data_IF_023603456991
#
_entry.id   IF_023603456991
#
_cell.length_a   1.000
_cell.length_b   1.000
_cell.length_c   1.000
_cell.angle_alpha   90.00
_cell.angle_beta   90.00
_cell.angle_gamma   90.00
#
_symmetry.space_group_name_H-M   'P 1'
#
loop_
_entity.id
_entity.type
_entity.pdbx_description
1 polymer ?
#
# COMPACT_ATOMS: atom_id res chain seq x y z
N UNK A 1 -14.22 59.01 -1.68
CA UNK A 1 -14.23 58.34 -2.98
C UNK A 1 -13.18 56.75 -2.85
N UNK A 2 -14.39 55.83 -2.92
CA UNK A 2 -13.82 54.47 -2.89
C UNK A 2 -13.56 53.46 -3.58
N UNK A 3 -12.72 53.34 -3.87
CA UNK A 3 -11.94 52.65 -4.78
C UNK A 3 -12.57 50.95 -5.20
N UNK A 4 -13.07 50.78 -6.36
CA UNK A 4 -13.53 49.25 -6.39
C UNK A 4 -12.59 48.03 -6.49
N UNK A 5 -13.09 47.37 -5.38
CA UNK A 5 -12.38 46.22 -5.53
C UNK A 5 -12.31 45.16 -6.71
N UNK A 6 -11.31 45.19 -7.32
CA UNK A 6 -11.15 43.95 -8.73
C UNK A 6 -11.50 42.31 -8.04
N UNK A 7 -12.50 42.22 -9.21
CA UNK A 7 -12.71 40.53 -8.94
C UNK A 7 -11.30 39.95 -9.44
N UNK A 8 -10.39 38.75 -8.65
CA UNK A 8 -9.79 37.89 -8.82
C UNK A 8 -10.27 36.87 -9.96
N UNK A 9 -9.99 37.06 -11.00
CA UNK A 9 -10.47 35.63 -12.14
C UNK A 9 -9.81 34.79 -11.61
N UNK A 10 -10.28 33.64 -11.35
CA UNK A 10 -9.98 32.64 -10.70
C UNK A 10 -9.50 31.62 -12.17
N UNK A 11 -8.46 31.05 -12.60
CA UNK A 11 -7.94 30.50 -13.59
C UNK A 11 -8.59 29.10 -13.20
N UNK A 12 -9.70 28.77 -14.09
CA UNK A 12 -10.03 27.06 -14.53
C UNK A 12 -8.89 26.23 -14.86
N UNK A 13 -7.66 25.73 -13.85
CA UNK A 13 -7.10 25.51 -14.43
C UNK A 13 -7.70 23.56 -14.28
N UNK A 14 -7.99 22.67 -15.49
CA UNK A 14 -8.48 22.09 -16.08
C UNK A 14 -7.87 20.45 -15.56
N UNK A 15 -8.59 20.00 -14.48
CA UNK A 15 -8.10 18.69 -13.95
C UNK A 15 -6.86 17.60 -15.05
N UNK A 16 -5.69 17.32 -15.48
CA UNK A 16 -5.35 16.08 -15.97
C UNK A 16 -6.24 15.13 -16.09
N UNK A 17 -7.17 15.31 -16.89
CA UNK A 17 -7.47 13.82 -17.61
C UNK A 17 -7.22 12.89 -17.36
N UNK A 18 -7.27 12.07 -16.06
CA UNK A 18 -6.14 10.68 -15.92
C UNK A 18 -7.18 9.45 -17.27
N UNK A 19 -6.43 9.00 -17.79
CA UNK A 19 -6.25 8.34 -18.98
C UNK A 19 -7.70 7.20 -18.42
N UNK A 20 -8.28 6.51 -19.29
CA UNK A 20 -9.16 5.44 -18.83
C UNK A 20 -8.58 4.51 -18.48
N UNK A 21 -8.76 3.48 -17.79
CA UNK A 21 -7.48 1.89 -17.18
C UNK A 21 -8.08 1.34 -18.36
N UNK A 22 -8.98 1.22 -19.64
CA UNK A 22 -9.09 0.14 -20.73
C UNK A 22 -8.43 0.74 -21.82
N UNK A 23 -8.05 1.52 -22.23
CA UNK A 23 -6.76 2.12 -23.21
C UNK A 23 -4.93 1.76 -22.59
N UNK A 24 -5.05 1.29 -21.77
CA UNK A 24 -3.41 0.66 -21.14
C UNK A 24 -3.07 -0.44 -21.90
N UNK A 25 -4.36 -1.57 -23.00
CA UNK A 25 -3.47 -2.54 -23.31
C UNK A 25 -3.06 -2.76 -24.55
N UNK A 26 -3.49 -1.41 -25.15
CA UNK A 26 -2.58 -0.87 -26.71
C UNK A 26 -1.34 -0.60 -26.74
N UNK A 27 -0.40 0.09 -25.68
CA UNK A 27 0.42 0.56 -25.77
C UNK A 27 2.02 -0.14 -25.33
N UNK A 28 2.54 -1.29 -25.42
CA UNK A 28 3.20 -2.25 -24.64
C UNK A 28 3.59 -3.26 -25.73
N UNK A 29 2.89 -3.71 -26.76
CA UNK A 29 3.22 -4.61 -27.82
C UNK A 29 3.80 -3.56 -29.15
N UNK A 30 4.29 -3.00 -29.79
CA UNK A 30 4.65 -2.66 -30.98
C UNK A 30 6.63 -2.91 -30.48
N UNK A 31 7.29 -3.33 -31.24
CA UNK A 31 8.65 -3.84 -31.62
C UNK A 31 9.79 -4.34 -30.82
N UNK A 32 9.08 -5.40 -30.68
CA UNK A 32 9.77 -6.82 -30.66
C UNK A 32 9.62 -7.28 -32.12
N UNK A 33 10.46 -6.87 -33.20
CA UNK A 33 10.66 -7.78 -34.12
C UNK A 33 11.86 -8.67 -34.11
N UNK A 34 11.80 -9.22 -33.47
CA UNK A 34 12.13 -11.18 -33.90
C UNK A 34 11.81 -11.84 -34.45
N UNK A 35 12.25 -12.13 -35.71
CA UNK A 35 11.85 -13.62 -36.41
C UNK A 35 12.20 -14.79 -35.95
N UNK A 36 11.72 -15.13 -34.84
CA UNK A 36 12.29 -16.45 -34.36
C UNK A 36 10.72 -16.85 -34.36
N UNK A 37 10.05 -18.14 -34.90
CA UNK A 37 8.93 -18.31 -35.06
C UNK A 37 8.79 -19.52 -33.23
N UNK A 38 7.84 -18.20 -32.54
CA UNK A 38 6.84 -18.64 -31.21
C UNK A 38 6.16 -18.50 -31.44
N UNK A 39 5.49 -19.52 -31.07
CA UNK A 39 4.01 -19.92 -31.43
C UNK A 39 3.28 -19.75 -30.29
N UNK A 40 2.85 -17.85 -30.73
CA UNK A 40 1.93 -16.80 -29.41
C UNK A 40 0.67 -17.98 -29.24
N UNK A 41 0.95 -18.12 -27.88
CA UNK A 41 -0.32 -18.85 -26.85
C UNK A 41 -1.19 -17.89 -26.87
N UNK A 42 -2.03 -17.75 -27.19
CA UNK A 42 -3.73 -17.11 -27.55
C UNK A 42 -3.81 -16.23 -26.45
N UNK A 43 -4.44 -15.16 -26.91
CA UNK A 43 -4.64 -13.85 -25.60
C UNK A 43 -5.72 -13.73 -24.84
N UNK A 44 -6.33 -15.59 -24.96
CA UNK A 44 -7.14 -15.71 -24.04
C UNK A 44 -6.92 -15.78 -22.41
N UNK A 45 -5.74 -15.39 -21.97
CA UNK A 45 -4.95 -15.64 -20.99
C UNK A 45 -5.43 -14.52 -19.94
N UNK A 46 -5.81 -13.53 -19.76
CA UNK A 46 -6.23 -12.50 -19.09
C UNK A 46 -7.62 -12.46 -18.37
N UNK A 47 -8.55 -13.56 -18.59
CA UNK A 47 -9.40 -13.90 -17.74
C UNK A 47 -8.84 -14.44 -16.55
N UNK A 48 -7.72 -14.36 -16.14
CA UNK A 48 -6.84 -15.34 -15.17
C UNK A 48 -7.62 -15.12 -14.05
N UNK A 49 -8.56 -15.93 -13.14
CA UNK A 49 -8.63 -15.99 -12.02
C UNK A 49 -7.53 -15.29 -11.31
N UNK A 50 -8.02 -14.49 -10.38
CA UNK A 50 -6.99 -14.06 -9.16
C UNK A 50 -6.46 -15.00 -8.59
N UNK A 51 -5.46 -15.42 -8.69
CA UNK A 51 -4.36 -16.44 -7.66
C UNK A 51 -4.44 -16.10 -6.40
N UNK A 52 -5.21 -16.54 -5.48
CA UNK A 52 -4.79 -15.57 -4.13
C UNK A 52 -3.97 -16.95 -3.88
N UNK A 53 -2.79 -16.20 -3.32
CA UNK A 53 -1.75 -16.97 -3.41
C UNK A 53 -2.09 -17.21 -1.67
N UNK A 54 -2.05 -18.66 -1.24
CA UNK A 54 -2.24 -19.26 0.05
C UNK A 54 -1.08 -18.87 0.76
N UNK A 55 -0.61 -18.87 2.26
CA UNK A 55 0.31 -18.98 2.55
C UNK A 55 0.96 -20.01 2.76
N UNK A 56 2.77 -20.56 2.66
CA UNK A 56 2.66 -21.62 2.92
C UNK A 56 2.57 -22.61 3.89
N UNK A 57 1.72 -21.98 5.21
CA UNK A 57 1.60 -22.55 6.22
C UNK A 57 0.34 -24.12 6.37
N UNK A 58 -0.58 -23.81 5.12
CA UNK A 58 -1.90 -25.26 5.16
C UNK A 58 -2.72 -25.47 6.16
N UNK A 59 -2.06 -25.25 7.24
CA UNK A 59 -2.68 -25.00 8.49
C UNK A 59 -3.98 -24.15 8.49
N UNK A 60 -5.52 -25.20 8.83
CA UNK A 60 -6.71 -24.15 8.32
C UNK A 60 -6.97 -23.68 9.69
N UNK A 61 -6.24 -23.24 10.45
CA UNK A 61 -5.91 -22.45 11.93
C UNK A 61 -4.50 -21.86 12.23
N UNK A 62 -4.47 -20.35 12.04
CA UNK A 62 -3.14 -19.78 12.61
C UNK A 62 -3.82 -19.37 14.18
N UNK A 63 -3.10 -19.80 14.85
CA UNK A 63 -3.21 -18.83 16.31
C UNK A 63 -3.54 -17.41 16.42
N UNK A 64 -4.41 -17.31 17.05
CA UNK A 64 -5.32 -15.65 16.85
C UNK A 64 -4.12 -15.07 17.88
N UNK A 65 -3.80 -13.82 17.05
CA UNK A 65 -2.22 -13.15 17.55
C UNK A 65 -2.83 -12.39 18.74
N UNK A 66 -3.25 -12.36 20.39
CA UNK A 66 -3.52 -11.91 21.15
C UNK A 66 -2.33 -11.38 21.29
N UNK A 67 -1.96 -10.26 21.49
CA UNK A 67 -1.39 -8.95 22.16
C UNK A 67 -1.99 -8.90 23.61
N UNK A 68 -1.66 -8.25 24.78
CA UNK A 68 -1.42 -7.68 26.03
C UNK A 68 -2.78 -7.08 26.10
N UNK A 69 -3.95 -7.66 26.76
CA UNK A 69 -5.26 -7.33 26.92
C UNK A 69 -5.18 -5.71 27.28
N UNK A 70 -6.11 -4.68 26.78
CA UNK A 70 -6.62 -3.28 26.82
C UNK A 70 -7.38 -3.60 27.87
N UNK A 71 -7.80 -2.08 29.02
CA UNK A 71 -9.57 -2.29 29.04
C UNK A 71 -10.46 -2.27 28.85
N UNK A 72 -10.01 -1.96 27.11
CA UNK A 72 -11.32 -1.76 26.33
C UNK A 72 -10.76 -2.74 24.88
N UNK A 73 -10.20 -4.00 25.30
CA UNK A 73 -10.27 -4.84 24.56
C UNK A 73 -11.14 -6.08 25.01
N UNK A 74 -12.48 -6.48 24.06
CA UNK A 74 -13.33 -7.27 23.30
C UNK A 74 -12.97 -8.55 22.60
N UNK A 75 -12.52 -9.55 23.29
CA UNK A 75 -12.49 -10.65 22.70
C UNK A 75 -13.67 -11.66 22.07
N UNK A 76 -14.62 -11.31 22.52
CA UNK A 76 -15.93 -12.05 21.87
C UNK A 76 -16.09 -11.40 20.28
N UNK A 77 -15.69 -12.79 19.83
CA UNK A 77 -15.79 -12.18 18.15
C UNK A 77 -17.62 -12.31 17.57
N UNK A 78 -18.74 -13.14 18.38
CA UNK A 78 -19.33 -12.59 17.92
C UNK A 78 -20.50 -11.28 18.07
N UNK A 79 -19.09 -10.70 19.03
CA UNK A 79 -19.96 -8.83 19.01
C UNK A 79 -19.16 -8.29 17.69
N UNK A 80 -18.43 -8.30 17.18
CA UNK A 80 -17.24 -7.91 16.34
C UNK A 80 -18.25 -7.64 15.32
N UNK A 81 -18.87 -6.47 14.60
CA UNK A 81 -19.44 -6.02 14.03
C UNK A 81 -18.98 -6.21 12.36
N UNK A 82 -19.44 -6.90 11.26
CA UNK A 82 -19.06 -6.69 9.95
C UNK A 82 -18.43 -5.45 9.45
N UNK A 83 -17.54 -5.53 9.49
CA UNK A 83 -16.55 -4.17 8.61
C UNK A 83 -17.16 -3.64 7.93
N UNK A 84 -17.70 -2.35 8.70
CA UNK A 84 -18.38 -0.96 8.38
C UNK A 84 -17.52 -0.61 6.69
N UNK A 85 -16.59 -0.60 6.90
CA UNK A 85 -15.31 0.09 5.49
C UNK A 85 -15.66 -0.45 4.35
N UNK A 86 -16.46 0.75 3.03
CA UNK A 86 -15.79 0.44 2.27
C UNK A 86 -16.69 -0.90 0.81
N UNK A 87 -16.59 -0.45 -0.45
CA UNK A 87 -17.26 -1.55 -0.96
C UNK A 87 -16.28 -3.19 -0.72
N UNK A 88 -17.00 -4.09 -0.39
CA UNK A 88 -16.78 -5.43 -0.27
C UNK A 88 -15.71 -6.01 -0.53
N UNK A 89 -15.06 -5.44 -2.03
CA UNK A 89 -13.70 -6.01 -2.29
C UNK A 89 -12.16 -5.01 -2.67
N UNK A 90 -12.31 -3.84 -1.52
CA UNK A 90 -11.12 -3.19 -1.31
C UNK A 90 -9.68 -3.69 -1.36
N UNK A 91 -8.65 -3.71 -2.41
CA UNK A 91 -7.58 -4.14 -1.78
C UNK A 91 -6.49 -2.97 -1.03
N UNK A 92 -6.20 -3.28 -0.38
CA UNK A 92 -4.58 -2.74 0.37
C UNK A 92 -3.46 -3.21 -0.10
N UNK A 93 -2.65 -2.10 -0.09
CA UNK A 93 -0.68 -2.40 -0.50
C UNK A 93 -0.57 -2.80 1.05
N UNK A 94 0.34 -3.61 0.96
CA UNK A 94 1.37 -3.87 2.23
C UNK A 94 1.26 -2.90 3.58
N UNK A 95 2.22 -1.63 2.30
CA UNK A 95 2.53 -0.31 3.38
C UNK A 95 1.09 0.25 3.70
N UNK A 96 -0.01 0.15 3.01
CA UNK A 96 -0.98 0.73 3.31
C UNK A 96 -1.62 0.02 4.97
N UNK A 97 -1.66 -1.25 4.51
CA UNK A 97 -1.87 -2.10 5.91
C UNK A 97 -1.21 -2.28 6.93
N UNK A 98 0.18 -1.95 6.76
CA UNK A 98 0.88 -1.86 8.54
C UNK A 98 0.79 -0.28 8.93
N UNK A 99 0.23 0.98 8.11
CA UNK A 99 -0.06 2.17 8.67
C UNK A 99 -1.11 2.46 9.34
N UNK A 100 -2.17 1.76 8.39
CA UNK A 100 -3.49 2.03 8.68
C UNK A 100 -4.51 1.20 9.94
N UNK A 101 -3.82 -0.02 9.66
CA UNK A 101 -4.36 -1.37 11.03
C UNK A 101 -3.21 -1.91 11.53
N UNK A 102 -1.65 -1.31 11.95
CA UNK A 102 -0.92 -1.07 12.84
C UNK A 102 -0.22 -2.52 12.72
N UNK A 103 -0.58 -3.24 11.66
CA UNK A 103 0.10 -4.65 11.60
C UNK A 103 1.85 -4.64 11.16
N UNK A 104 2.31 -5.88 11.81
CA UNK A 104 3.35 -6.04 11.36
C UNK A 104 3.75 -7.51 10.17
N UNK A 105 4.70 -7.18 9.31
CA UNK A 105 4.94 -8.48 8.61
C UNK A 105 4.88 -9.53 8.81
N UNK A 106 4.76 -10.27 9.65
CA UNK A 106 4.12 -11.68 10.54
C UNK A 106 3.12 -11.59 10.72
N UNK A 107 2.39 -10.36 11.62
CA UNK A 107 1.01 -10.38 11.97
C UNK A 107 0.10 -10.46 9.81
N UNK A 108 0.99 -10.31 8.61
CA UNK A 108 0.15 -10.17 7.50
C UNK A 108 0.56 -11.52 6.98
N UNK A 109 1.73 -12.52 7.33
CA UNK A 109 2.39 -13.19 6.74
C UNK A 109 0.95 -14.81 6.49
N UNK A 110 0.08 -14.76 6.83
CA UNK A 110 -1.11 -15.60 6.68
C UNK A 110 -1.96 -14.86 6.29
N UNK A 111 -2.30 -13.75 5.60
CA UNK A 111 -3.09 -13.36 5.21
C UNK A 111 -2.85 -13.62 3.72
N UNK A 112 -4.73 -13.69 2.96
CA UNK A 112 -4.37 -13.91 1.76
C UNK A 112 -3.96 -12.63 0.60
N UNK A 113 -3.33 -12.63 -0.02
CA UNK A 113 -2.78 -11.71 -1.01
C UNK A 113 -2.64 -11.68 -2.70
N UNK A 114 -3.12 -10.91 -3.55
CA UNK A 114 -2.82 -11.15 -5.24
C UNK A 114 -1.59 -10.58 -5.16
N UNK A 115 -1.03 -10.88 -6.37
CA UNK A 115 0.40 -10.08 -6.70
C UNK A 115 -0.37 -9.43 -7.57
N UNK A 116 0.01 -8.03 -7.98
CA UNK A 116 -0.31 -7.46 -9.06
C UNK A 116 1.41 -6.54 -9.52
N UNK A 117 1.72 -6.96 -10.88
CA UNK A 117 2.83 -6.20 -11.41
C UNK A 117 2.47 -4.64 -11.51
N UNK A 118 3.69 -3.88 -10.99
CA UNK A 118 3.83 -2.67 -10.51
C UNK A 118 3.81 -1.67 -11.96
N UNK A 119 2.58 -1.03 -12.85
CA UNK A 119 2.57 0.07 -13.50
C UNK A 119 4.32 0.53 -13.78
N UNK A 120 4.91 0.22 -14.55
CA UNK A 120 6.22 0.87 -15.42
C UNK A 120 7.35 0.43 -14.59
N UNK A 121 7.21 -0.51 -13.89
CA UNK A 121 8.38 -1.10 -13.45
C UNK A 121 8.48 -2.76 -14.10
N UNK A 122 9.86 -3.28 -14.25
CA UNK A 122 9.94 -4.82 -14.73
C UNK A 122 9.10 -5.60 -13.80
N UNK A 123 8.75 -6.68 -14.56
CA UNK A 123 7.45 -7.82 -14.15
C UNK A 123 8.07 -8.36 -12.37
N UNK A 124 9.39 -8.74 -12.64
CA UNK A 124 9.92 -8.77 -10.87
C UNK A 124 9.73 -8.14 -9.98
N UNK A 125 8.97 -6.70 -9.91
CA UNK A 125 8.32 -6.30 -8.76
C UNK A 125 6.83 -6.09 -8.93
N UNK A 126 6.33 -7.18 -7.87
CA UNK A 126 5.08 -7.44 -7.80
C UNK A 126 5.27 -6.35 -6.45
N UNK A 127 3.93 -5.96 -6.41
CA UNK A 127 3.22 -5.57 -5.17
C UNK A 127 2.11 -6.87 -4.59
N UNK A 128 1.68 -6.90 -3.04
CA UNK A 128 1.22 -7.75 -2.42
C UNK A 128 -0.09 -6.52 -2.20
N UNK A 129 -1.20 -7.00 -2.62
CA UNK A 129 -2.66 -6.61 -2.26
C UNK A 129 -3.55 -7.40 -1.60
N UNK A 130 -3.76 -7.01 -0.05
CA UNK A 130 -4.42 -7.76 0.65
C UNK A 130 -5.95 -7.27 0.70
N UNK A 131 -6.93 -8.38 1.20
CA UNK A 131 -8.59 -7.76 0.99
C UNK A 131 -8.29 -7.15 2.28
N UNK A 132 -9.35 -5.78 2.41
CA UNK A 132 -9.15 -5.08 3.54
C UNK A 132 -9.95 -5.90 5.03
N UNK A 133 -11.06 -6.57 4.45
CA UNK A 133 -11.82 -7.23 5.26
C UNK A 133 -11.33 -8.05 6.38
N UNK A 134 -10.17 -8.92 5.57
CA UNK A 134 -8.97 -9.97 5.99
C UNK A 134 -7.95 -9.59 6.91
N UNK A 135 -7.87 -7.99 6.57
CA UNK A 135 -6.52 -7.29 7.21
C UNK A 135 -7.36 -7.02 8.42
N UNK A 136 -8.47 -6.22 8.32
CA UNK A 136 -9.22 -5.53 9.81
C UNK A 136 -9.44 -6.67 10.98
N UNK A 137 -10.09 -8.00 10.44
CA UNK A 137 -10.26 -8.68 11.10
C UNK A 137 -8.86 -9.22 12.01
N UNK A 138 -7.77 -9.04 11.44
CA UNK A 138 -6.79 -9.77 12.04
C UNK A 138 -5.91 -8.32 12.50
N UNK A 139 -6.43 -7.11 12.43
CA UNK A 139 -6.20 -6.33 12.87
C UNK A 139 -7.04 -6.64 14.38
N UNK A 140 -8.38 -6.78 14.32
CA UNK A 140 -9.25 -6.91 15.46
C UNK A 140 -8.70 -8.15 16.60
N UNK A 141 -8.29 -8.94 15.74
CA UNK A 141 -7.47 -10.15 16.28
C UNK A 141 -6.32 -9.59 17.20
N UNK A 142 -5.83 -8.79 16.86
CA UNK A 142 -3.99 -8.35 17.07
C UNK A 142 -4.55 -7.77 18.61
N UNK A 143 -5.69 -6.66 18.57
CA UNK A 143 -5.90 -5.68 19.43
C UNK A 143 -7.47 -5.73 20.78
N UNK A 144 -7.84 -6.80 20.52
CA UNK A 144 -8.99 -7.92 21.02
C UNK A 144 -9.97 -6.63 20.50
N UNK A 145 -10.75 -6.72 19.38
CA UNK A 145 -11.90 -5.86 18.93
C UNK A 145 -11.88 -4.40 18.20
N UNK A 146 -13.13 -3.98 17.74
CA UNK A 146 -12.71 -2.97 16.96
C UNK A 146 -12.74 -1.69 18.03
N UNK A 147 -13.04 -2.12 19.33
CA UNK A 147 -12.76 -0.61 20.46
C UNK A 147 -11.39 -1.15 20.85
N UNK A 148 -10.71 -1.89 21.12
CA UNK A 148 -9.37 -2.15 21.14
C UNK A 148 -8.10 -1.74 20.43
N UNK A 149 -8.64 -1.82 18.89
CA UNK A 149 -7.92 -1.26 17.67
C UNK A 149 -8.15 0.15 17.77
N UNK A 150 -9.46 0.80 18.02
CA UNK A 150 -9.40 2.04 17.98
C UNK A 150 -9.23 2.87 19.01
N UNK A 151 -8.29 2.46 20.49
CA UNK A 151 -7.94 2.76 21.42
C UNK A 151 -6.18 2.87 21.01
N UNK A 152 -5.77 1.40 20.33
CA UNK A 152 -4.77 1.55 19.91
C UNK A 152 -3.78 2.43 18.91
N UNK A 153 -5.01 2.93 17.88
CA UNK A 153 -5.25 3.76 16.57
C UNK A 153 -4.66 5.21 17.41
N UNK A 154 -5.41 5.73 18.11
CA UNK A 154 -5.65 6.46 19.19
C UNK A 154 -3.84 6.98 19.37
N UNK A 155 -3.53 6.44 21.02
CA UNK A 155 -2.41 6.25 21.05
C UNK A 155 -1.16 6.02 20.36
N UNK A 156 -1.09 5.19 19.32
CA UNK A 156 -0.22 5.52 17.89
C UNK A 156 -0.17 7.04 17.43
N UNK A 157 -1.25 7.50 17.40
CA UNK A 157 -1.75 9.09 17.11
C UNK A 157 -0.84 9.78 17.42
N UNK A 158 -1.22 9.70 19.14
CA UNK A 158 -0.28 10.29 20.40
C UNK A 158 0.89 9.98 20.06
N UNK A 159 1.60 9.05 20.29
CA UNK A 159 2.56 8.88 19.85
C UNK A 159 3.54 9.18 18.43
N UNK A 160 3.02 9.83 17.60
CA UNK A 160 3.36 10.11 16.25
C UNK A 160 3.19 11.97 16.78
N UNK A 161 2.18 12.15 17.29
CA UNK A 161 1.99 13.87 17.79
C UNK A 161 3.45 14.32 18.49
N UNK A 162 3.43 13.83 19.46
CA UNK A 162 4.43 13.35 20.77
C UNK A 162 5.80 13.22 19.84
N UNK A 163 6.26 12.48 19.26
CA UNK A 163 7.40 12.80 18.24
C UNK A 163 7.67 13.66 17.80
N UNK A 164 6.50 14.60 17.10
CA UNK A 164 6.64 15.74 16.04
C UNK A 164 7.13 16.90 17.17
N UNK A 165 6.40 16.88 18.31
CA UNK A 165 6.73 18.01 19.02
C UNK A 165 8.52 18.09 19.74
N UNK A 166 8.95 16.25 20.22
CA UNK A 166 10.12 16.50 21.25
C UNK A 166 11.38 16.00 19.88
N UNK A 167 10.76 15.72 18.48
CA UNK A 167 11.80 15.36 17.86
C UNK A 167 12.22 16.69 16.84
N UNK A 168 11.73 17.67 17.04
CA UNK A 168 11.59 19.16 16.65
C UNK A 168 13.20 19.49 16.64
N UNK A 169 14.39 19.62 15.99
CA UNK A 169 15.53 19.62 14.79
C UNK A 169 15.20 18.67 14.39
N UNK A 170 15.32 19.19 13.39
CA UNK A 170 15.35 18.69 11.74
C UNK A 170 17.24 18.46 11.74
N UNK A 171 17.56 16.99 12.42
CA UNK A 171 19.33 16.67 11.97
C UNK A 171 19.48 17.54 10.40
N UNK A 172 20.83 18.57 10.48
CA UNK A 172 20.88 19.21 9.40
C UNK A 172 21.65 18.19 8.41
N UNK A 173 20.85 17.98 7.35
CA UNK A 173 20.74 17.16 6.01
C UNK A 173 22.68 17.62 5.80
N UNK A 174 22.98 16.69 6.36
CA UNK A 174 24.33 16.71 6.04
C UNK A 174 24.13 16.13 4.43
N UNK A 175 24.45 17.55 3.31
CA UNK A 175 24.23 17.03 2.51
C UNK A 175 26.29 16.43 2.22
N UNK A 176 26.33 15.66 2.22
CA UNK A 176 27.67 14.98 2.07
C UNK A 176 27.85 14.92 0.37
N UNK A 177 28.28 15.80 -0.19
CA UNK A 177 28.50 16.61 -1.82
C UNK A 177 30.18 15.23 -1.76
N UNK A 178 29.34 14.15 -2.05
CA UNK A 178 30.46 13.11 -3.05
C UNK A 178 30.95 13.53 -3.89
N UNK A 179 31.97 14.27 -4.31
CA UNK A 179 32.79 15.12 -5.31
C UNK A 179 33.55 13.49 -5.65
N UNK A 180 33.33 12.96 -6.72
CA UNK A 180 34.17 11.51 -7.35
C UNK A 180 34.64 13.08 -8.08
N UNK A 181 36.22 12.87 -7.74
CA UNK A 181 37.25 13.22 -8.62
C UNK A 181 37.91 12.10 -9.68
N UNK A 182 37.35 12.34 -10.81
CA UNK A 182 37.47 11.62 -11.85
C UNK A 182 39.20 12.00 -12.53
N UNK A 183 40.10 11.10 -11.76
CA UNK A 183 41.68 11.35 -11.81
C UNK A 183 42.03 10.34 -14.10
N UNK A 184 41.94 11.66 -14.54
CA UNK A 184 42.50 11.13 -16.00
C UNK A 184 43.91 10.50 -16.14
N UNK A 185 44.57 9.14 -15.61
CA UNK A 185 45.88 8.72 -16.05
C UNK A 185 45.76 8.45 -17.97
N UNK A 186 46.42 9.74 -17.97
CA UNK A 186 47.02 9.50 -19.60
C UNK A 186 48.23 8.71 -19.67
N UNK A 187 48.24 7.39 -20.19
CA UNK A 187 49.21 6.34 -20.48
C UNK A 187 49.54 6.74 -21.76
N UNK A 188 51.19 7.48 -21.86
CA UNK A 188 52.02 7.72 -22.80
C UNK A 188 52.49 6.15 -24.07
#
# INVERSE_FOLDING_TARGET
MVLPEQARSTVFVPKPRIPNPENYREYFFRDIDSDDEGGCASAEFFSSRVRWNKPKGGALEFPPIKTKPNEQSNWDESEWKRTSRGPKNEFYNKKKCQKLFLLNDDDMADLCYTKEPIPGRPITHCEHSYLTEEVERRAWEKYGGPQGFAAAKKLAAEKQKAKRINGGTPSPKKHAGTAHAHANSINS
#
